data_IF_431163879386
#
_entry.id   IF_431163879386
#
_cell.length_a   1.000
_cell.length_b   1.000
_cell.length_c   1.000
_cell.angle_alpha   90.00
_cell.angle_beta   90.00
_cell.angle_gamma   90.00
#
_symmetry.space_group_name_H-M   'P 1'
#
loop_
_entity.id
_entity.type
_entity.pdbx_description
1 polymer ?
#
# COMPACT_ATOMS: atom_id res chain seq x y z
N UNK A 1 29.69 -9.94 1.09
CA UNK A 1 28.41 -9.49 1.35
C UNK A 1 27.50 -7.89 1.45
N UNK A 2 26.58 -7.88 0.24
CA UNK A 2 25.93 -6.46 -0.09
C UNK A 2 24.54 -6.06 0.97
N UNK A 3 24.72 -5.55 1.62
CA UNK A 3 23.83 -5.05 2.46
C UNK A 3 22.55 -4.70 1.40
N UNK A 4 21.56 -5.14 1.12
CA UNK A 4 20.27 -4.97 0.57
C UNK A 4 19.82 -3.97 1.43
N UNK A 5 19.65 -2.75 1.21
CA UNK A 5 19.52 -1.71 1.29
C UNK A 5 18.07 -1.93 1.18
N UNK A 6 16.64 -1.38 2.08
CA UNK A 6 15.60 -1.66 2.01
C UNK A 6 15.09 -0.68 1.24
N UNK A 7 14.76 -1.61 -0.53
CA UNK A 7 14.56 -0.48 -1.87
C UNK A 7 13.02 -0.10 -1.20
N UNK A 8 12.75 1.03 -1.12
CA UNK A 8 11.95 1.74 -1.23
C UNK A 8 10.58 1.39 -2.20
N UNK A 9 9.22 1.07 -1.78
CA UNK A 9 8.14 0.68 -2.61
C UNK A 9 8.15 1.40 -3.94
N UNK A 10 9.22 1.22 -4.29
CA UNK A 10 9.55 2.02 -6.14
C UNK A 10 8.80 1.17 -7.32
N UNK A 11 8.51 -0.02 -6.86
CA UNK A 11 7.56 -0.64 -8.00
C UNK A 11 6.34 -0.49 -8.22
N UNK A 12 5.58 0.68 -7.60
CA UNK A 12 4.37 1.08 -7.76
C UNK A 12 5.28 2.51 -8.54
N UNK A 13 4.87 2.97 -9.32
CA UNK A 13 5.19 4.30 -10.34
C UNK A 13 4.70 4.92 -9.28
N UNK A 14 5.12 6.23 -8.85
CA UNK A 14 4.33 6.89 -7.71
C UNK A 14 3.59 7.73 -8.76
N UNK A 15 3.42 8.17 -10.10
CA UNK A 15 2.65 8.44 -10.75
C UNK A 15 1.49 7.34 -11.13
N UNK A 16 1.42 5.84 -10.87
CA UNK A 16 0.00 5.43 -10.56
C UNK A 16 -0.74 5.80 -9.06
N UNK A 17 -0.02 5.71 -8.15
CA UNK A 17 -0.22 5.80 -7.00
C UNK A 17 -0.93 7.50 -7.01
N UNK A 18 -0.44 8.12 -7.82
CA UNK A 18 -0.97 9.55 -7.68
C UNK A 18 -1.97 9.74 -8.83
N UNK A 19 -2.15 8.81 -9.74
CA UNK A 19 -3.39 8.57 -10.40
C UNK A 19 -4.79 7.46 -10.33
N UNK A 20 -4.03 7.08 -9.30
CA UNK A 20 -5.77 6.31 -9.05
C UNK A 20 -5.91 7.32 -7.62
N UNK A 21 -5.03 7.92 -7.35
CA UNK A 21 -5.16 9.06 -5.72
C UNK A 21 -6.36 10.41 -6.38
N UNK A 22 -6.09 10.60 -7.61
CA UNK A 22 -6.60 12.00 -8.40
C UNK A 22 -8.15 11.22 -8.59
N UNK A 23 -8.85 10.71 -8.46
CA UNK A 23 -10.15 10.52 -8.77
C UNK A 23 -11.08 10.18 -7.31
N UNK A 24 -10.40 10.43 -6.19
CA UNK A 24 -10.94 9.86 -4.75
C UNK A 24 -10.19 11.57 -3.68
N UNK A 25 -11.46 11.50 -3.06
CA UNK A 25 -10.70 13.01 -2.18
C UNK A 25 -10.17 12.46 -1.15
N UNK A 26 -8.51 12.35 -1.10
CA UNK A 26 -8.09 12.22 -0.36
C UNK A 26 -7.97 12.95 0.84
N UNK A 27 -8.67 13.98 1.44
CA UNK A 27 -9.17 14.61 2.71
C UNK A 27 -9.81 13.35 3.50
N UNK A 28 -10.91 13.15 2.66
CA UNK A 28 -11.61 11.84 4.00
C UNK A 28 -11.57 11.02 4.05
N UNK A 29 -11.90 10.16 5.14
CA UNK A 29 -12.21 8.97 5.95
C UNK A 29 -12.31 7.95 4.31
N UNK A 30 -13.29 7.81 4.11
CA UNK A 30 -14.13 7.42 2.92
C UNK A 30 -13.25 7.41 1.48
N UNK A 31 -12.80 8.34 0.78
CA UNK A 31 -11.78 8.53 -0.13
C UNK A 31 -10.61 7.87 0.04
N UNK A 32 -9.57 7.96 1.36
CA UNK A 32 -8.79 7.61 1.45
C UNK A 32 -9.06 5.74 1.37
N UNK A 33 -10.07 5.07 2.01
CA UNK A 33 -10.64 3.71 2.17
C UNK A 33 -10.62 3.63 0.43
N UNK A 34 -11.28 4.39 -0.25
CA UNK A 34 -11.34 4.04 -1.57
C UNK A 34 -10.01 4.24 -2.31
N UNK A 35 -9.04 5.18 -2.09
CA UNK A 35 -8.14 5.21 -2.73
C UNK A 35 -7.35 3.90 -2.36
N UNK A 36 -7.22 2.81 -1.20
CA UNK A 36 -6.51 2.34 -0.94
C UNK A 36 -6.74 0.67 -1.60
N UNK A 37 -8.50 0.67 -1.75
CA UNK A 37 -8.97 -0.54 -2.43
C UNK A 37 -8.17 -0.30 -3.89
N UNK A 38 -8.33 0.66 -4.62
CA UNK A 38 -8.15 0.73 -5.98
C UNK A 38 -6.66 0.47 -6.08
N UNK A 39 -5.86 1.17 -5.28
CA UNK A 39 -4.20 0.91 -5.05
C UNK A 39 -4.08 -0.88 -5.09
N UNK A 40 -4.49 -1.51 -3.66
CA UNK A 40 -4.53 -3.03 -3.90
C UNK A 40 -5.18 -4.03 -4.87
N UNK A 41 -6.30 -3.51 -5.68
CA UNK A 41 -6.41 -4.09 -6.94
C UNK A 41 -5.34 -4.03 -8.01
N UNK A 42 -4.61 -2.60 -8.11
CA UNK A 42 -4.11 -2.94 -9.18
C UNK A 42 -2.78 -3.41 -8.89
N UNK A 43 -2.36 -3.37 -7.45
CA UNK A 43 -1.02 -4.08 -7.14
C UNK A 43 -1.45 -5.67 -7.25
N UNK A 44 -2.50 -6.25 -6.65
CA UNK A 44 -3.05 -7.82 -7.37
C UNK A 44 -2.97 -8.02 -9.03
N UNK A 45 -3.31 -7.18 -9.79
CA UNK A 45 -2.97 -7.46 -10.82
C UNK A 45 -2.01 -7.22 -11.73
N UNK A 46 -0.65 -6.28 -11.04
CA UNK A 46 0.28 -6.56 -11.96
C UNK A 46 1.55 -6.88 -11.10
N UNK A 47 1.58 -7.62 -9.81
CA UNK A 47 2.57 -8.57 -9.22
C UNK A 47 2.03 -9.77 -9.14
N UNK A 48 2.89 -10.69 -9.06
CA UNK A 48 2.39 -11.82 -8.29
C UNK A 48 2.51 -11.81 -6.94
N UNK A 49 1.34 -12.71 -6.09
CA UNK A 49 1.30 -13.20 -4.89
C UNK A 49 2.19 -13.21 -4.13
N UNK A 50 3.43 -13.83 -4.56
CA UNK A 50 4.88 -13.77 -3.90
C UNK A 50 5.50 -12.51 -4.11
N UNK A 51 5.60 -11.95 -4.82
CA UNK A 51 5.80 -10.60 -4.66
C UNK A 51 5.46 -9.94 -3.86
N UNK A 52 4.19 -9.96 -3.86
CA UNK A 52 3.57 -9.03 -2.77
C UNK A 52 3.84 -9.35 -1.07
N UNK A 53 4.14 -10.49 -1.12
CA UNK A 53 4.08 -11.02 -0.26
C UNK A 53 6.30 -10.56 0.72
N UNK A 54 6.81 -10.67 -0.57
CA UNK A 54 8.62 -10.51 -0.62
C UNK A 54 8.30 -8.86 0.30
N UNK A 55 7.41 -7.71 -0.45
CA UNK A 55 7.23 -6.80 -0.27
C UNK A 55 7.09 -5.88 0.87
N UNK A 56 6.13 -6.22 1.22
CA UNK A 56 5.49 -6.61 2.46
C UNK A 56 6.69 -6.80 3.20
N UNK A 57 7.53 -7.94 3.19
CA UNK A 57 8.84 -7.98 4.34
C UNK A 57 9.31 -7.02 4.75
N UNK A 58 9.56 -6.90 3.27
CA UNK A 58 10.90 -5.80 3.41
C UNK A 58 10.24 -3.99 3.93
N UNK A 59 8.96 -4.08 4.14
CA UNK A 59 8.13 -2.78 4.79
C UNK A 59 8.12 -3.44 6.05
N UNK A 60 8.54 -4.59 6.74
CA UNK A 60 8.59 -4.59 8.32
C UNK A 60 7.15 -5.62 8.48
N UNK A 61 6.39 -5.91 6.99
CA UNK A 61 5.38 -6.53 7.43
C UNK A 61 5.64 -8.05 7.25
N UNK A 62 5.49 -8.85 9.40
CA UNK A 62 6.49 -10.54 8.69
C UNK A 62 4.94 -11.02 8.83
N UNK A 63 3.68 -10.88 8.92
CA UNK A 63 2.93 -12.00 9.80
C UNK A 63 1.96 -11.92 8.14
N UNK A 64 2.12 -11.89 6.96
CA UNK A 64 1.18 -11.34 5.56
C UNK A 64 1.95 -12.87 4.59
N UNK A 65 0.65 -13.82 4.66
CA UNK A 65 0.92 -15.35 3.45
C UNK A 65 0.38 -15.29 2.27
N UNK A 66 -0.99 -14.56 2.17
CA UNK A 66 -1.37 -14.22 1.27
C UNK A 66 -1.24 -12.92 0.61
N UNK A 67 -1.07 -13.34 -1.18
CA UNK A 67 -1.24 -12.04 -1.99
C UNK A 67 -2.09 -11.24 -1.87
N UNK A 68 -3.31 -11.34 -1.81
CA UNK A 68 -4.19 -10.69 -1.65
C UNK A 68 -3.97 -9.33 -0.35
N UNK A 69 -3.95 -10.58 0.74
CA UNK A 69 -3.35 -9.69 2.33
C UNK A 69 -2.24 -8.64 1.89
N UNK A 70 -1.42 -9.09 0.89
CA UNK A 70 -0.10 -8.53 0.98
C UNK A 70 -0.29 -6.88 0.41
N UNK A 71 -1.23 -7.13 -1.00
CA UNK A 71 -1.76 -5.97 -1.93
C UNK A 71 -2.04 -5.14 -0.64
N UNK A 72 -3.20 -5.41 -0.08
CA UNK A 72 -4.00 -3.89 0.91
C UNK A 72 -3.47 -3.91 2.25
N UNK A 73 -2.00 -4.77 2.42
CA UNK A 73 -1.26 -3.94 3.81
C UNK A 73 -0.30 -2.84 2.77
N UNK A 74 0.48 -3.25 1.56
CA UNK A 74 0.94 -2.80 1.04
C UNK A 74 0.17 -0.91 0.36
N UNK A 75 -1.02 -1.18 -0.02
CA UNK A 75 -1.94 -0.32 0.07
C UNK A 75 -1.93 0.79 1.16
N UNK A 76 -2.27 0.22 2.14
CA UNK A 76 -2.28 0.68 3.74
C UNK A 76 -0.90 1.55 3.96
N UNK A 77 -0.02 1.39 3.57
CA UNK A 77 1.90 1.89 3.92
C UNK A 77 1.61 3.15 2.46
N UNK A 78 1.32 2.86 1.43
CA UNK A 78 0.65 3.88 0.52
C UNK A 78 -0.07 5.26 1.08
N UNK A 79 -0.82 4.70 1.74
CA UNK A 79 -1.97 5.72 1.78
C UNK A 79 -2.27 5.54 3.24
N UNK A 80 -1.64 6.24 4.39
CA UNK A 80 -2.46 6.25 5.66
C UNK A 80 -3.10 7.22 5.83
N UNK A 81 -3.51 6.43 7.32
CA UNK A 81 -5.00 7.24 8.15
C UNK A 81 -4.83 8.50 8.30
N UNK A 82 -5.79 9.15 8.05
CA UNK A 82 -5.36 10.47 8.93
C UNK A 82 -5.88 10.29 10.21
N UNK A 83 -4.91 11.42 11.33
CA UNK A 83 -4.35 10.95 12.20
C UNK A 83 -5.84 11.86 13.50
N UNK A 84 -6.82 11.93 12.50
CA UNK A 84 -8.00 12.08 13.40
C UNK A 84 -8.98 10.98 13.37
N UNK A 85 -8.24 10.03 13.67
CA UNK A 85 -8.90 8.38 14.18
C UNK A 85 -8.57 8.37 15.42
N UNK A 86 -7.05 8.77 15.59
CA UNK A 86 -6.71 8.83 17.18
C UNK A 86 -7.69 9.89 17.99
N UNK A 87 -8.67 9.62 18.86
CA UNK A 87 -9.43 10.28 18.93
C UNK A 87 -8.31 11.13 20.49
N UNK A 88 -8.64 12.50 20.13
CA UNK A 88 -8.24 13.36 21.25
C UNK A 88 -9.80 14.10 21.39
N UNK A 89 -10.16 13.28 22.84
CA UNK A 89 -11.53 13.81 23.63
C UNK A 89 -10.69 13.42 24.70
#
# INVERSE_FOLDING_TARGET
>A
MTNAEPRPLVTLSGAFLRRAARRVDLSTGAGRATARLLVAIELGRQMEAEQLIQTCRANGLRHVCAGHQAAHALAALAIPVHPEVEGRH
#
